data_IF_296065434807
#
_entry.id   IF_296065434807
#
_cell.length_a   1.000
_cell.length_b   1.000
_cell.length_c   1.000
_cell.angle_alpha   90.00
_cell.angle_beta   90.00
_cell.angle_gamma   90.00
#
_symmetry.space_group_name_H-M   'P 1'
#
loop_
_entity.id
_entity.type
_entity.pdbx_description
1 polymer ?
#
# COMPACT_ATOMS: atom_id res chain seq x y z
N UNK A 1 21.02 -9.05 2.76
CA UNK A 1 20.47 -7.86 3.13
C UNK A 1 19.74 -7.64 1.36
N UNK A 2 18.65 -9.03 1.30
CA UNK A 2 17.66 -8.89 0.08
C UNK A 2 16.40 -8.82 0.18
N UNK A 3 15.37 -8.56 1.57
CA UNK A 3 14.39 -7.99 2.05
C UNK A 3 14.15 -6.78 1.09
N UNK A 4 15.16 -5.82 1.62
CA UNK A 4 14.94 -4.26 1.70
C UNK A 4 14.76 -3.71 0.55
N UNK A 5 15.31 -4.75 -0.68
CA UNK A 5 14.97 -4.66 -1.98
C UNK A 5 13.86 -4.58 -3.07
N UNK A 6 13.30 -5.89 -2.13
CA UNK A 6 12.33 -6.19 -2.81
C UNK A 6 11.42 -5.06 -2.34
N UNK A 7 11.14 -4.77 -0.82
CA UNK A 7 10.59 -3.85 -0.18
C UNK A 7 10.19 -2.68 -0.92
N UNK A 8 11.42 -1.89 -1.12
CA UNK A 8 11.78 -0.39 -2.10
C UNK A 8 11.00 -0.61 -3.48
N UNK A 9 11.45 -1.65 -4.21
CA UNK A 9 10.84 -1.73 -5.69
C UNK A 9 9.25 -1.60 -5.72
N UNK A 10 8.48 -2.65 -4.59
CA UNK A 10 7.53 -2.09 -4.55
C UNK A 10 6.99 -1.01 -4.44
N UNK A 11 7.34 -0.77 -2.82
CA UNK A 11 6.99 0.49 -2.75
C UNK A 11 7.04 1.95 -4.08
N UNK A 12 8.07 1.88 -4.74
CA UNK A 12 8.37 2.70 -6.00
C UNK A 12 7.40 2.30 -7.42
N UNK A 13 6.89 0.83 -7.22
CA UNK A 13 5.57 0.37 -7.94
C UNK A 13 3.94 0.92 -7.88
N UNK A 14 4.19 1.01 -6.69
CA UNK A 14 2.79 1.73 -5.86
C UNK A 14 3.00 2.91 -6.06
N UNK A 15 3.95 3.55 -5.69
CA UNK A 15 4.38 5.53 -6.00
C UNK A 15 4.00 5.35 -7.46
N UNK A 16 4.48 5.20 -8.60
CA UNK A 16 4.06 5.25 -9.91
C UNK A 16 2.51 4.94 -10.18
N UNK A 17 1.98 3.27 -9.68
CA UNK A 17 0.51 3.45 -10.46
C UNK A 17 -0.50 4.80 -9.46
N UNK A 18 -0.56 4.87 -8.06
CA UNK A 18 -1.30 6.14 -7.07
C UNK A 18 -0.54 7.57 -8.08
N UNK A 19 0.31 8.39 -8.67
CA UNK A 19 1.02 9.14 -9.45
C UNK A 19 0.05 8.87 -10.76
N UNK A 20 0.23 7.93 -11.42
CA UNK A 20 -0.96 8.22 -12.87
C UNK A 20 -2.23 7.88 -12.12
N UNK A 21 -2.57 7.45 -11.33
CA UNK A 21 -3.80 7.62 -10.90
C UNK A 21 -4.73 9.06 -10.42
N UNK A 22 -3.44 9.86 -9.48
CA UNK A 22 -3.65 10.92 -9.36
C UNK A 22 -4.05 11.99 -10.68
N UNK A 23 -3.14 12.02 -11.90
CA UNK A 23 -3.55 12.36 -12.85
C UNK A 23 -5.24 12.59 -13.05
N UNK A 24 -5.96 11.82 -12.98
CA UNK A 24 -6.93 11.57 -13.44
C UNK A 24 -8.17 11.31 -12.19
N UNK A 25 -7.70 11.30 -10.91
CA UNK A 25 -8.72 11.13 -10.21
C UNK A 25 -9.23 12.55 -9.53
N UNK A 26 -10.51 12.15 -8.96
CA UNK A 26 -11.22 13.45 -7.72
C UNK A 26 -9.91 13.36 -6.30
N UNK A 27 -8.57 14.33 -6.28
CA UNK A 27 -8.06 14.36 -5.43
C UNK A 27 -8.47 14.56 -4.12
N UNK A 28 -9.78 15.12 -3.97
CA UNK A 28 -10.35 16.20 -2.98
C UNK A 28 -11.61 15.23 -2.15
N UNK A 29 -11.79 13.85 -3.23
CA UNK A 29 -12.79 13.05 -2.85
C UNK A 29 -12.13 12.11 -1.21
N UNK A 30 -13.26 11.65 -0.40
CA UNK A 30 -12.87 10.87 0.36
C UNK A 30 -12.66 9.51 -0.03
N UNK A 31 -13.11 9.22 -1.05
CA UNK A 31 -12.48 7.99 -1.60
C UNK A 31 -10.99 8.19 -2.23
N UNK A 32 -10.41 8.75 -2.84
CA UNK A 32 -9.07 9.10 -3.35
C UNK A 32 -8.13 9.21 -2.00
N UNK A 33 -8.68 9.82 -0.43
CA UNK A 33 -7.87 10.02 0.87
C UNK A 33 -7.53 8.42 1.50
N UNK A 34 -8.94 7.32 1.15
CA UNK A 34 -8.83 5.98 1.59
C UNK A 34 -7.89 5.11 0.38
N UNK A 35 -8.03 5.97 -0.97
CA UNK A 35 -6.57 4.89 -1.62
C UNK A 35 -4.85 5.15 -1.24
N UNK A 36 -5.04 6.79 -0.92
CA UNK A 36 -3.92 6.90 -0.63
C UNK A 36 -3.09 6.15 0.79
N UNK A 37 -4.04 6.04 1.76
CA UNK A 37 -3.91 5.24 3.08
C UNK A 37 -3.88 4.26 2.91
N UNK A 38 -4.78 2.75 1.70
CA UNK A 38 -4.15 1.73 1.54
C UNK A 38 -2.77 1.64 1.16
N UNK A 39 -2.37 2.72 -0.27
CA UNK A 39 -1.40 2.57 -1.00
C UNK A 39 0.06 3.06 0.16
N UNK A 40 -0.21 4.10 1.18
CA UNK A 40 0.49 4.10 2.57
C UNK A 40 1.45 3.10 3.45
N UNK A 41 0.04 1.80 3.33
CA UNK A 41 0.18 0.98 4.40
C UNK A 41 0.52 -0.44 3.44
N UNK A 42 0.41 -0.22 2.37
CA UNK A 42 1.05 -1.37 1.41
C UNK A 42 2.74 -0.72 0.47
N UNK A 43 3.00 0.33 0.86
CA UNK A 43 4.68 0.24 0.78
C UNK A 43 5.48 0.32 1.97
N UNK A 44 4.59 0.25 3.67
CA UNK A 44 5.39 -0.07 4.27
C UNK A 44 6.18 -1.98 4.50
N UNK A 45 7.14 -1.93 4.92
CA UNK A 45 8.25 -3.13 5.31
C UNK A 45 6.63 -3.95 6.30
N UNK A 46 6.80 -5.39 5.90
CA UNK A 46 6.35 -6.18 7.12
C UNK A 46 6.37 -5.80 8.70
N UNK A 47 7.62 -5.40 9.01
CA UNK A 47 7.53 -5.07 10.55
C UNK A 47 6.80 -3.50 10.57
N UNK A 48 7.04 -3.03 9.72
CA UNK A 48 6.67 -1.48 10.10
C UNK A 48 4.92 -1.68 9.83
N UNK A 49 4.36 -1.94 8.80
CA UNK A 49 3.28 -2.17 8.62
C UNK A 49 1.92 -2.95 9.24
N UNK A 50 2.66 -3.68 10.48
CA UNK A 50 2.02 -4.34 11.44
C UNK A 50 2.12 -3.64 12.70
N UNK A 51 3.59 -2.38 13.03
CA UNK A 51 3.32 -1.79 13.86
C UNK A 51 2.17 -0.62 13.64
N UNK A 52 1.84 0.05 12.63
CA UNK A 52 0.75 0.84 11.62
C UNK A 52 -0.62 0.13 11.80
N UNK A 53 -0.79 -0.65 11.14
CA UNK A 53 -2.18 -1.46 11.83
C UNK A 53 -2.00 -1.85 13.01
N UNK A 54 -1.18 -1.96 14.37
CA UNK A 54 -1.92 -2.28 15.46
C UNK A 54 -2.05 -0.74 16.27
N UNK A 55 -1.80 0.31 15.79
CA UNK A 55 -1.92 1.45 16.05
C UNK A 55 -3.48 1.84 15.33
N UNK A 56 -3.46 1.54 14.41
CA UNK A 56 -5.18 1.87 13.58
C UNK A 56 -6.16 1.20 14.10
N UNK A 57 -5.73 -0.38 14.50
CA UNK A 57 -6.81 -1.14 15.70
C UNK A 57 -6.78 -0.70 16.89
N UNK A 58 -5.98 0.14 17.73
CA UNK A 58 -6.15 0.68 18.61
C UNK A 58 -6.94 1.76 18.75
N UNK A 59 -7.32 2.98 17.53
CA UNK A 59 -7.70 3.82 17.11
C UNK A 59 -9.11 4.24 16.77
N UNK A 60 -9.38 3.26 15.92
CA UNK A 60 -9.94 3.18 14.94
C UNK A 60 -10.99 1.29 14.84
N UNK A 61 -10.49 0.57 15.62
CA UNK A 61 -11.03 -0.81 15.89
C UNK A 61 -10.21 -1.79 15.10
N UNK A 62 -10.12 -3.14 15.09
CA UNK A 62 -10.12 -4.12 15.06
C UNK A 62 -10.57 -4.68 13.21
N UNK A 63 -11.58 -3.93 12.98
CA UNK A 63 -12.50 -4.28 11.84
C UNK A 63 -12.17 -3.79 11.13
N UNK A 64 -11.29 -2.28 11.17
CA UNK A 64 -11.02 -1.37 10.04
C UNK A 64 -9.83 -1.54 10.05
N UNK A 65 -8.48 -1.75 10.88
CA UNK A 65 -7.37 -2.42 11.05
C UNK A 65 -7.47 -3.37 9.83
N UNK A 66 -8.40 -4.59 9.94
CA UNK A 66 -8.21 -5.78 9.01
C UNK A 66 -8.65 -5.17 7.61
N UNK A 67 -9.53 -4.75 7.45
CA UNK A 67 -10.22 -3.98 5.99
C UNK A 67 -8.82 -3.43 5.15
N UNK A 68 -8.51 -2.57 6.07
CA UNK A 68 -6.95 -1.88 5.38
C UNK A 68 -5.60 -3.05 5.06
N UNK A 69 -5.64 -3.49 6.16
CA UNK A 69 -4.41 -4.78 5.58
C UNK A 69 -4.86 -5.47 4.89
N UNK A 70 -6.15 -6.23 4.11
CA UNK A 70 -6.65 -6.66 3.73
C UNK A 70 -6.41 -6.07 2.31
N UNK A 71 -6.89 -4.99 2.01
CA UNK A 71 -6.49 -3.94 1.02
C UNK A 71 -5.41 -3.67 0.61
N UNK A 72 -4.27 -3.40 1.40
CA UNK A 72 -2.63 -3.30 1.25
C UNK A 72 -2.53 -4.25 0.54
N UNK A 73 -2.81 -5.91 1.24
CA UNK A 73 -1.80 -7.22 0.94
C UNK A 73 -2.67 -6.93 -0.55
N UNK A 74 -3.86 -7.13 -0.85
CA UNK A 74 -4.06 -6.87 -2.77
C UNK A 74 -3.34 -6.14 -3.71
N UNK A 75 -3.38 -4.93 -3.04
CA UNK A 75 -2.24 -3.98 -4.18
C UNK A 75 -1.24 -4.41 -4.01
N UNK A 76 -0.50 -4.71 -2.73
CA UNK A 76 1.16 -5.19 -2.91
C UNK A 76 1.15 -5.87 -3.74
N UNK A 77 0.50 -7.28 -3.40
CA UNK A 77 -0.09 -8.92 -4.43
C UNK A 77 0.30 -8.34 -5.67
N UNK A 78 -0.37 -7.31 -6.67
CA UNK A 78 -0.70 -6.39 -7.78
C UNK A 78 0.79 -5.74 -8.11
N UNK A 79 1.36 -5.09 -7.55
CA UNK A 79 2.77 -4.48 -7.53
C UNK A 79 3.85 -5.44 -7.43
N UNK A 80 3.70 -6.92 -7.15
CA UNK A 80 4.72 -8.23 -7.19
C UNK A 80 4.44 -8.68 -8.26
N UNK A 81 3.28 -8.77 -8.35
CA UNK A 81 2.98 -9.76 -10.18
C UNK A 81 3.14 -8.65 -11.26
N UNK A 82 2.89 -7.14 -11.17
CA UNK A 82 3.88 -6.27 -11.89
C UNK A 82 4.64 -6.48 -12.05
N UNK A 83 5.80 -6.40 -10.63
CA UNK A 83 7.52 -6.21 -11.18
C UNK A 83 8.05 -7.64 -11.11
N UNK A 84 7.17 -9.05 -11.50
CA UNK A 84 7.73 -10.51 -11.73
C UNK A 84 7.64 -10.09 -13.65
N UNK A 85 6.76 -9.08 -14.19
CA UNK A 85 6.20 -9.72 -15.89
C UNK A 85 7.45 -8.37 -15.98
N UNK A 86 8.09 -7.60 -15.35
CA UNK A 86 8.93 -6.62 -16.55
C UNK A 86 10.84 -7.52 -16.08
N UNK A 87 11.25 -8.30 -17.66
CA UNK A 87 12.52 -8.76 -17.63
C UNK A 87 13.66 -7.79 -17.27
N UNK A 88 14.27 -7.87 -16.52
CA UNK A 88 15.56 -7.11 -15.85
C UNK A 88 16.36 -6.71 -16.68
#
# INVERSE_FOLDING_TARGET
MLPDRLDERIAEAINRTIAEERATADTASPAWRARCEVAQIAKYSDPDRRVFLSHIAERRGDAAAHELEQSASELRTTAIFFLARKPS
#
